data_IF_976601834671
#
_entry.id   IF_976601834671
#
_cell.length_a   1.000
_cell.length_b   1.000
_cell.length_c   1.000
_cell.angle_alpha   90.00
_cell.angle_beta   90.00
_cell.angle_gamma   90.00
#
_symmetry.space_group_name_H-M   'P 1'
#
loop_
_entity.id
_entity.type
_entity.pdbx_description
1 polymer ?
#
# COMPACT_ATOMS: atom_id res chain seq x y z
N UNK A 1 7.07 -4.48 12.74
CA UNK A 1 8.25 -3.25 12.55
C UNK A 1 8.29 -2.14 13.14
N UNK A 2 7.25 -1.16 12.31
CA UNK A 2 7.22 0.23 13.28
C UNK A 2 7.06 0.10 14.85
N UNK A 3 6.31 -0.78 14.87
CA UNK A 3 5.75 -0.72 16.42
C UNK A 3 6.73 -0.76 17.21
N UNK A 4 8.06 -1.65 16.45
CA UNK A 4 9.15 -2.01 17.32
C UNK A 4 9.81 -0.55 17.51
N UNK A 5 9.94 -0.06 16.67
CA UNK A 5 10.86 0.82 16.69
C UNK A 5 10.36 2.36 17.14
N UNK A 6 9.17 2.33 17.28
CA UNK A 6 8.12 3.14 18.18
C UNK A 6 8.43 2.91 19.58
N UNK A 7 8.53 1.96 20.01
CA UNK A 7 8.85 1.48 21.46
C UNK A 7 10.34 1.81 22.00
N UNK A 8 11.09 1.79 20.86
CA UNK A 8 12.86 1.97 20.93
C UNK A 8 12.59 3.18 21.44
N UNK A 9 11.97 4.52 20.48
CA UNK A 9 12.23 5.37 21.12
C UNK A 9 11.34 6.29 22.06
N UNK A 10 10.00 5.22 22.42
CA UNK A 10 9.67 5.81 24.05
C UNK A 10 10.66 5.48 25.08
N UNK A 11 11.38 3.88 24.66
CA UNK A 11 12.42 3.77 25.98
C UNK A 11 13.54 4.45 26.04
N UNK A 12 13.98 5.04 25.00
CA UNK A 12 15.45 5.34 25.32
C UNK A 12 15.38 6.74 24.35
N UNK A 13 15.59 8.00 25.08
CA UNK A 13 15.29 9.56 24.67
C UNK A 13 16.38 10.11 23.90
N UNK A 14 17.49 9.18 23.38
CA UNK A 14 18.43 8.70 22.64
C UNK A 14 18.11 8.03 21.44
N UNK A 15 17.66 7.53 21.43
CA UNK A 15 17.41 6.41 20.07
C UNK A 15 16.62 7.56 18.92
N UNK A 16 17.02 7.43 17.76
CA UNK A 16 16.85 7.88 16.50
C UNK A 16 16.13 6.83 15.35
N UNK A 17 14.85 7.30 15.18
CA UNK A 17 14.26 7.06 14.23
C UNK A 17 14.86 7.21 13.18
N UNK A 18 15.35 6.24 12.10
CA UNK A 18 15.90 6.40 10.84
C UNK A 18 14.82 7.28 10.37
N UNK A 19 15.27 8.87 9.31
CA UNK A 19 14.66 10.01 8.76
C UNK A 19 13.51 9.44 7.77
N UNK A 20 13.76 8.50 6.76
CA UNK A 20 12.68 7.86 5.78
C UNK A 20 11.57 7.02 6.40
N UNK A 21 11.87 6.47 7.91
CA UNK A 21 11.36 6.10 8.67
C UNK A 21 10.12 6.13 9.45
N UNK A 22 10.58 7.47 9.86
CA UNK A 22 9.84 8.76 10.86
C UNK A 22 7.97 8.91 10.19
N UNK A 23 8.00 8.62 9.31
CA UNK A 23 6.60 9.07 8.57
C UNK A 23 6.11 7.61 9.58
N UNK A 24 6.07 6.87 8.76
CA UNK A 24 5.72 5.69 8.78
C UNK A 24 5.41 4.97 10.44
N UNK A 25 6.98 5.28 11.11
CA UNK A 25 6.93 4.75 12.70
C UNK A 25 6.20 5.30 13.42
N UNK A 26 5.88 7.00 13.34
CA UNK A 26 5.63 7.31 14.30
C UNK A 26 3.51 7.09 13.90
N UNK A 27 3.06 7.52 12.76
CA UNK A 27 1.51 7.66 12.41
C UNK A 27 1.47 6.05 12.50
N UNK A 28 1.89 5.27 12.24
CA UNK A 28 1.19 3.41 12.68
C UNK A 28 1.78 3.89 14.64
N UNK A 29 2.28 4.22 14.86
CA UNK A 29 2.31 3.97 16.69
C UNK A 29 1.19 4.97 17.16
N UNK A 30 0.38 5.68 16.37
CA UNK A 30 -0.46 6.49 16.23
C UNK A 30 -1.74 5.77 15.94
N UNK A 31 -2.00 5.23 14.72
CA UNK A 31 -3.23 4.20 14.56
C UNK A 31 -3.30 3.14 15.50
N UNK A 32 -2.50 2.46 15.99
CA UNK A 32 -2.35 1.12 16.89
C UNK A 32 -2.08 1.59 18.32
N UNK A 33 -1.93 2.48 18.93
CA UNK A 33 -1.56 2.81 19.95
C UNK A 33 -2.70 4.16 20.49
N UNK A 34 -2.54 5.06 21.80
CA UNK A 34 -3.35 5.41 22.48
C UNK A 34 -3.16 6.90 22.43
N UNK A 35 -3.59 7.13 24.33
CA UNK A 35 -2.80 7.97 24.56
C UNK A 35 -1.77 8.76 24.81
N UNK A 36 -0.84 7.38 25.73
CA UNK A 36 0.39 7.68 25.81
C UNK A 36 1.35 7.77 24.41
N UNK A 37 1.14 7.07 23.45
CA UNK A 37 2.10 7.56 22.50
C UNK A 37 1.76 8.76 21.62
N UNK A 38 0.45 9.12 21.66
CA UNK A 38 -0.26 10.79 21.25
C UNK A 38 0.46 11.94 22.14
N UNK A 39 0.03 11.89 23.51
CA UNK A 39 0.97 12.49 24.14
C UNK A 39 2.21 12.88 23.88
N UNK A 40 3.12 11.54 24.22
CA UNK A 40 4.77 11.25 23.79
C UNK A 40 5.10 12.28 22.32
N UNK A 41 4.16 11.83 21.24
CA UNK A 41 5.05 12.96 20.04
C UNK A 41 4.16 14.65 19.89
N UNK A 42 3.32 14.64 20.77
CA UNK A 42 2.87 16.02 21.12
C UNK A 42 3.83 16.84 22.24
N UNK A 43 4.11 16.24 22.99
CA UNK A 43 4.94 16.65 23.97
C UNK A 43 6.75 17.02 23.00
N UNK A 44 6.88 16.19 22.19
CA UNK A 44 8.13 16.13 21.38
C UNK A 44 8.07 16.98 20.74
N UNK A 45 6.30 17.32 20.10
CA UNK A 45 6.45 18.55 18.80
C UNK A 45 6.81 20.07 19.38
N UNK A 46 6.32 19.98 21.34
CA UNK A 46 6.41 21.43 21.56
C UNK A 46 8.17 21.45 22.23
N UNK A 47 8.53 20.97 22.14
CA UNK A 47 9.81 20.87 22.77
C UNK A 47 11.35 20.75 22.14
N UNK A 48 11.13 20.33 20.66
CA UNK A 48 11.82 20.47 19.70
C UNK A 48 12.37 21.08 19.06
N UNK A 49 13.29 21.29 18.96
CA UNK A 49 13.96 22.96 18.25
C UNK A 49 14.24 22.71 16.62
N UNK A 50 14.14 21.93 15.60
CA UNK A 50 13.87 21.44 14.61
C UNK A 50 12.64 21.20 14.23
N UNK A 51 12.02 22.31 12.92
CA UNK A 51 11.08 22.54 12.38
C UNK A 51 10.50 21.56 11.23
N UNK A 52 11.42 20.75 10.87
CA UNK A 52 11.21 19.45 9.80
C UNK A 52 10.56 18.34 10.61
N UNK A 53 10.81 18.46 11.65
CA UNK A 53 10.37 17.00 13.00
C UNK A 53 9.07 17.63 13.30
N UNK A 54 8.80 19.17 14.17
CA UNK A 54 7.55 19.75 14.02
C UNK A 54 6.43 19.27 12.77
N UNK A 55 6.77 19.43 12.01
CA UNK A 55 6.34 19.75 10.62
C UNK A 55 5.34 18.66 10.16
N UNK A 56 6.58 17.61 10.49
CA UNK A 56 6.32 15.72 10.40
C UNK A 56 5.23 15.24 11.63
N UNK A 57 5.61 16.09 12.86
CA UNK A 57 4.47 15.68 14.01
C UNK A 57 3.09 15.72 13.65
N UNK A 58 2.89 17.18 13.36
CA UNK A 58 1.65 17.92 12.63
C UNK A 58 0.81 17.13 11.80
N UNK A 59 1.54 16.67 10.98
CA UNK A 59 1.45 15.69 9.78
C UNK A 59 0.86 14.14 10.03
N UNK A 60 1.61 14.17 11.06
CA UNK A 60 0.90 12.11 11.91
C UNK A 60 0.32 12.56 13.07
N UNK A 61 -0.09 13.12 13.49
CA UNK A 61 -0.80 12.87 15.28
C UNK A 61 -2.54 13.18 14.80
N UNK A 62 -3.09 13.27 13.24
CA UNK A 62 -3.97 12.78 12.59
C UNK A 62 -4.21 11.56 12.25
N UNK A 63 -3.06 10.69 12.48
CA UNK A 63 -2.99 9.51 12.18
C UNK A 63 -3.96 8.10 13.54
N UNK A 64 -4.37 9.05 14.46
CA UNK A 64 -5.24 8.37 15.45
C UNK A 64 -6.01 7.76 15.34
N UNK A 65 -6.52 6.59 15.70
CA UNK A 65 -7.98 6.01 15.59
C UNK A 65 -9.18 6.54 16.56
N UNK A 66 -9.01 7.00 17.17
CA UNK A 66 -9.37 7.67 18.85
C UNK A 66 -9.78 9.02 18.56
N UNK A 67 -11.37 8.87 18.28
CA UNK A 67 -12.02 10.14 17.97
C UNK A 67 -11.83 11.23 18.77
N UNK A 68 -11.59 11.34 20.47
CA UNK A 68 -11.32 11.88 21.82
C UNK A 68 -10.01 12.54 21.03
N UNK A 69 -9.05 11.68 20.61
CA UNK A 69 -7.45 12.54 20.58
C UNK A 69 -7.27 13.58 19.12
N UNK A 70 -8.55 12.79 17.91
CA UNK A 70 -8.60 13.94 17.09
C UNK A 70 -9.19 15.09 16.85
N UNK A 71 -10.30 14.76 17.77
CA UNK A 71 -10.92 16.06 18.19
C UNK A 71 -10.40 17.28 19.14
N UNK A 72 -9.47 16.75 19.83
CA UNK A 72 -8.35 17.26 21.32
C UNK A 72 -7.43 17.56 20.27
N UNK A 73 -7.37 17.55 19.48
CA UNK A 73 -5.93 17.82 18.17
C UNK A 73 -7.06 19.33 17.31
N UNK A 74 -7.96 18.68 16.77
CA UNK A 74 -8.29 19.91 15.82
C UNK A 74 -9.05 20.99 16.93
N UNK A 75 -9.08 20.94 17.89
CA UNK A 75 -9.60 21.86 18.81
C UNK A 75 -8.54 22.91 19.48
N UNK A 76 -7.46 22.52 18.95
CA UNK A 76 -6.09 23.05 19.15
C UNK A 76 -5.96 23.92 17.79
N UNK A 77 -7.06 24.29 16.80
CA UNK A 77 -6.59 24.90 15.56
C UNK A 77 -7.97 26.42 16.12
N UNK A 78 -8.65 26.36 17.29
CA UNK A 78 -9.48 27.26 17.35
C UNK A 78 -9.20 27.63 18.93
N UNK A 79 -8.19 27.36 19.55
CA UNK A 79 -7.67 27.75 20.81
C UNK A 79 -6.56 28.68 20.53
N UNK A 80 -6.48 29.96 21.27
CA UNK A 80 -5.13 30.76 21.74
C UNK A 80 -4.32 30.29 22.11
N UNK A 81 -2.83 30.38 21.42
CA UNK A 81 -1.69 29.50 22.41
C UNK A 81 -1.47 27.71 22.87
N UNK A 82 -2.32 27.42 21.80
CA UNK A 82 -2.06 26.11 21.29
C UNK A 82 -1.36 25.46 21.06
N UNK A 83 -0.07 25.84 20.89
CA UNK A 83 1.49 26.22 21.05
C UNK A 83 1.41 25.23 19.27
N UNK A 84 0.70 25.29 18.77
CA UNK A 84 0.70 25.52 17.08
C UNK A 84 0.73 26.89 16.30
N UNK A 85 2.20 27.04 15.80
CA UNK A 85 2.14 28.11 14.72
C UNK A 85 1.57 28.75 14.18
N UNK A 86 0.48 29.69 13.62
CA UNK A 86 -0.44 30.48 12.90
C UNK A 86 -0.10 29.95 11.75
N UNK A 87 1.18 29.70 11.11
CA UNK A 87 1.30 29.13 9.68
C UNK A 87 1.28 28.04 9.15
N UNK A 88 1.27 26.93 10.09
CA UNK A 88 1.31 25.20 10.40
C UNK A 88 -0.09 24.99 10.44
N UNK A 89 -1.17 25.83 11.27
CA UNK A 89 -2.63 25.28 11.60
C UNK A 89 -3.28 24.59 10.40
N UNK A 90 -3.35 25.39 9.40
CA UNK A 90 -3.67 25.00 7.89
C UNK A 90 -3.28 23.27 7.70
N UNK A 91 -2.28 22.89 8.51
CA UNK A 91 -1.91 21.21 8.48
C UNK A 91 -2.78 20.38 8.82
N UNK A 92 -3.37 20.50 9.65
CA UNK A 92 -3.74 19.56 11.10
C UNK A 92 -5.32 19.27 10.84
N UNK A 93 -6.24 20.20 10.15
CA UNK A 93 -7.39 19.19 9.52
C UNK A 93 -7.03 18.25 8.08
N UNK A 94 -6.28 18.70 7.21
CA UNK A 94 -6.13 17.67 6.28
C UNK A 94 -5.16 16.47 6.57
N UNK A 95 -4.33 16.95 7.98
CA UNK A 95 -3.85 15.00 9.01
C UNK A 95 -5.04 14.17 9.55
N UNK A 96 -5.99 14.91 9.64
CA UNK A 96 -6.97 14.31 10.13
C UNK A 96 -7.84 13.53 9.07
N UNK A 97 -8.53 14.27 8.39
CA UNK A 97 -9.59 14.09 7.41
C UNK A 97 -9.08 12.81 6.06
N UNK A 98 -7.60 12.74 5.80
CA UNK A 98 -6.85 12.15 5.13
C UNK A 98 -6.56 10.70 5.75
N UNK A 99 -7.26 10.16 6.88
CA UNK A 99 -6.71 9.03 7.92
C UNK A 99 -8.73 8.76 7.40
N UNK A 100 -8.55 6.93 6.93
CA UNK A 100 -9.60 5.82 7.10
C UNK A 100 -10.65 6.53 7.80
N UNK A 101 -10.61 6.95 8.95
CA UNK A 101 -11.61 7.30 10.11
C UNK A 101 -11.67 8.40 10.46
N UNK A 102 -10.88 9.57 9.70
CA UNK A 102 -10.91 10.75 10.08
C UNK A 102 -11.54 12.06 9.51
N UNK A 103 -12.41 11.67 8.40
CA UNK A 103 -13.32 12.43 7.52
C UNK A 103 -15.10 12.39 8.96
N UNK A 104 -14.71 11.66 9.46
CA UNK A 104 -16.29 11.39 10.16
C UNK A 104 -15.54 12.06 11.53
N UNK A 105 -14.35 12.02 12.47
CA UNK A 105 -13.76 12.50 13.03
C UNK A 105 -13.93 14.21 12.48
N UNK A 106 -13.99 14.64 11.44
CA UNK A 106 -13.84 15.73 11.40
C UNK A 106 -15.06 16.65 10.69
N UNK A 107 -15.76 15.81 10.10
CA UNK A 107 -17.24 16.60 9.91
C UNK A 107 -17.97 16.48 11.27
N UNK A 108 -17.50 15.65 12.26
CA UNK A 108 -18.50 15.64 13.78
C UNK A 108 -17.92 16.93 14.66
N UNK A 109 -16.04 16.85 14.02
CA UNK A 109 -15.72 18.14 15.42
C UNK A 109 -16.58 19.14 14.56
N UNK A 110 -16.60 19.66 12.88
CA UNK A 110 -17.06 20.39 12.25
C UNK A 110 -18.34 21.24 12.88
N UNK A 111 -19.44 19.97 12.79
CA UNK A 111 -21.00 20.49 13.28
C UNK A 111 -20.98 20.68 14.91
N UNK A 112 -20.14 20.24 15.38
CA UNK A 112 -20.05 20.47 17.05
C UNK A 112 -19.43 21.55 17.38
N UNK A 113 -18.13 22.22 17.01
CA UNK A 113 -17.78 23.01 16.78
C UNK A 113 -17.79 24.52 16.54
N UNK A 114 -18.90 24.60 15.21
CA UNK A 114 -18.91 25.59 14.16
C UNK A 114 -19.23 26.95 14.92
N UNK A 115 -19.97 27.03 15.94
CA UNK A 115 -19.64 28.31 16.32
C UNK A 115 -18.26 29.43 16.90
N UNK A 116 -18.02 28.36 17.31
CA UNK A 116 -15.94 28.60 17.98
C UNK A 116 -15.33 28.80 16.99
N UNK A 117 -15.51 28.05 15.86
CA UNK A 117 -14.68 27.96 14.45
C UNK A 117 -15.17 29.45 13.48
N UNK A 118 -16.28 29.74 13.63
CA UNK A 118 -16.78 31.35 13.26
C UNK A 118 -16.15 32.66 13.65
N UNK A 119 -16.21 32.23 15.37
CA UNK A 119 -15.61 33.06 16.25
C UNK A 119 -14.18 33.01 16.31
N UNK A 120 -13.23 32.04 15.98
CA UNK A 120 -11.92 32.04 16.15
C UNK A 120 -11.40 32.76 14.35
N UNK A 121 -12.60 33.24 13.88
CA UNK A 121 -12.42 33.39 12.30
C UNK A 121 -11.78 32.27 11.56
N UNK A 122 -12.00 31.23 11.61
CA UNK A 122 -11.11 30.09 11.13
C UNK A 122 -11.70 29.97 9.89
N UNK A 123 -11.18 29.57 8.28
CA UNK A 123 -12.00 29.73 7.11
C UNK A 123 -12.85 27.88 7.24
N UNK A 124 -14.05 27.51 7.07
CA UNK A 124 -15.24 27.12 6.99
C UNK A 124 -15.07 26.50 5.48
N UNK A 125 -14.69 27.60 4.41
CA UNK A 125 -14.57 27.12 3.25
C UNK A 125 -13.30 26.05 2.65
N UNK A 126 -12.37 26.22 3.63
CA UNK A 126 -11.28 25.44 3.12
C UNK A 126 -11.29 24.25 3.69
N UNK A 127 -12.20 24.12 4.81
CA UNK A 127 -12.39 22.87 5.49
C UNK A 127 -13.44 22.23 5.01
N UNK A 128 -14.23 22.86 4.72
CA UNK A 128 -15.41 21.84 4.01
C UNK A 128 -15.41 21.56 2.72
N UNK A 129 -14.24 22.28 1.96
CA UNK A 129 -13.77 21.87 0.62
C UNK A 129 -12.64 20.72 1.17
N UNK A 130 -11.65 20.56 1.72
CA UNK A 130 -11.12 19.52 2.34
C UNK A 130 -11.82 18.32 2.51
N UNK A 131 -12.55 18.16 3.41
CA UNK A 131 -13.25 17.55 3.99
C UNK A 131 -14.01 16.53 2.27
N UNK A 132 -15.08 17.73 1.79
CA UNK A 132 -15.33 16.96 0.53
C UNK A 132 -14.94 16.54 -0.70
N UNK A 133 -13.09 16.65 -0.64
CA UNK A 133 -12.86 15.61 -1.34
C UNK A 133 -12.18 14.59 -0.89
N UNK A 134 -12.65 14.13 0.59
CA UNK A 134 -12.17 13.14 1.32
C UNK A 134 -13.49 11.87 1.43
N UNK A 135 -14.62 12.68 0.97
CA UNK A 135 -15.71 11.87 1.15
C UNK A 135 -15.57 10.56 0.34
N UNK A 136 -15.62 9.05 0.92
CA UNK A 136 -15.75 7.99 0.45
C UNK A 136 -17.25 7.02 0.44
N UNK A 137 -18.35 7.44 1.31
CA UNK A 137 -19.42 7.17 1.40
C UNK A 137 -20.63 7.93 0.92
N UNK A 138 -21.75 7.71 1.14
CA UNK A 138 -22.97 8.16 1.41
C UNK A 138 -23.41 8.99 2.67
N UNK A 139 -23.16 8.12 3.67
CA UNK A 139 -23.15 8.84 5.06
C UNK A 139 -22.47 10.03 5.15
N UNK A 140 -21.29 9.84 4.71
CA UNK A 140 -20.48 11.30 4.97
C UNK A 140 -20.93 12.78 4.24
N UNK A 141 -21.54 12.36 2.92
CA UNK A 141 -22.12 12.98 2.42
C UNK A 141 -23.16 13.52 2.88
N UNK A 142 -24.23 12.66 3.25
CA UNK A 142 -25.68 13.27 4.23
C UNK A 142 -24.75 14.33 5.48
N UNK A 143 -24.25 13.67 6.54
CA UNK A 143 -23.78 14.56 7.14
C UNK A 143 -23.40 15.97 6.90
N UNK A 144 -22.39 15.71 5.60
CA UNK A 144 -21.71 17.40 5.41
C UNK A 144 -22.84 17.91 4.76
N UNK A 145 -24.00 17.46 3.89
CA UNK A 145 -24.67 18.24 3.25
C UNK A 145 -25.74 19.03 4.31
N UNK A 146 -26.40 17.91 5.33
CA UNK A 146 -26.91 18.66 6.53
C UNK A 146 -26.06 19.80 7.26
N UNK A 147 -24.80 19.02 7.43
CA UNK A 147 -24.29 20.82 8.11
C UNK A 147 -24.19 21.65 7.14
N UNK A 148 -24.20 22.27 5.90
CA UNK A 148 -23.90 22.90 5.12
C UNK A 148 -25.02 23.90 5.46
N UNK A 149 -26.26 22.69 5.04
CA UNK A 149 -27.60 23.19 5.03
C UNK A 149 -28.20 23.97 6.68
N UNK A 150 -27.78 23.81 7.38
CA UNK A 150 -28.21 23.50 8.96
C UNK A 150 -27.67 24.96 9.59
N UNK A 151 -26.31 25.14 8.75
CA UNK A 151 -25.53 26.62 9.05
C UNK A 151 -25.59 27.56 7.87
N UNK A 152 -26.41 27.32 7.25
CA UNK A 152 -25.98 27.94 5.81
C UNK A 152 -26.46 29.95 6.05
N UNK A 153 -27.16 29.99 7.06
CA UNK A 153 -27.50 31.18 7.66
C UNK A 153 -26.33 31.98 8.09
N UNK A 154 -25.94 31.70 9.24
CA UNK A 154 -24.69 31.61 9.91
C UNK A 154 -23.36 31.76 9.12
N UNK A 155 -23.38 31.16 7.98
CA UNK A 155 -22.11 31.19 7.04
C UNK A 155 -21.98 32.14 6.34
N UNK A 156 -23.05 32.72 5.97
CA UNK A 156 -23.22 33.76 4.64
C UNK A 156 -23.23 33.27 3.18
N UNK A 157 -24.18 33.90 2.43
CA UNK A 157 -24.32 32.76 1.00
C UNK A 157 -23.24 32.91 0.04
N UNK A 158 -22.08 33.83 0.42
CA UNK A 158 -20.84 33.56 -0.12
C UNK A 158 -19.72 32.22 -0.31
N UNK A 159 -19.69 31.66 1.63
CA UNK A 159 -19.48 30.39 2.10
C UNK A 159 -20.66 29.39 1.83
N UNK A 160 -21.31 29.48 2.39
CA UNK A 160 -22.73 28.75 1.83
C UNK A 160 -22.87 28.01 -0.04
N UNK A 161 -22.17 29.54 -0.92
CA UNK A 161 -22.66 28.78 -1.96
C UNK A 161 -21.01 27.90 -2.72
N UNK A 162 -20.15 28.65 -2.12
CA UNK A 162 -18.50 27.42 -1.61
C UNK A 162 -18.43 26.15 -1.61
N UNK A 163 -19.35 25.74 -0.43
CA UNK A 163 -19.20 24.62 0.55
C UNK A 163 -20.67 23.71 -0.55
N UNK A 164 -21.82 24.72 -1.38
CA UNK A 164 -22.17 23.62 -1.71
C UNK A 164 -21.67 22.94 -3.24
N UNK A 165 -20.97 23.98 -3.62
CA UNK A 165 -20.28 23.29 -5.15
C UNK A 165 -18.72 22.43 -4.44
N UNK A 166 -18.24 22.43 -3.41
CA UNK A 166 -17.62 21.73 -2.94
C UNK A 166 -18.06 20.04 -2.30
N UNK A 167 -19.38 20.08 -2.34
CA UNK A 167 -20.29 19.29 -1.74
C UNK A 167 -20.85 18.87 -3.76
N UNK A 168 -21.11 19.42 -4.47
CA UNK A 168 -21.34 19.19 -5.47
C UNK A 168 -20.32 17.77 -6.24
N UNK A 169 -18.90 18.63 -5.56
CA UNK A 169 -17.64 17.62 -6.60
C UNK A 169 -17.66 16.12 -5.63
N UNK A 170 -18.01 16.11 -4.39
CA UNK A 170 -17.96 15.60 -3.44
C UNK A 170 -19.30 13.92 -4.38
N UNK A 171 -20.41 14.48 -4.17
CA UNK A 171 -21.36 13.85 -4.92
C UNK A 171 -20.68 12.97 -6.48
N UNK A 172 -20.57 14.19 -7.27
CA UNK A 172 -19.43 13.57 -8.52
C UNK A 172 -18.73 12.27 -8.53
N UNK A 173 -17.75 12.50 -7.20
CA UNK A 173 -16.56 11.74 -6.98
C UNK A 173 -17.04 10.07 -6.36
N UNK A 174 -18.04 10.19 -5.64
CA UNK A 174 -18.81 9.02 -4.86
C UNK A 174 -19.62 8.14 -6.22
N UNK A 175 -20.68 9.22 -6.91
CA UNK A 175 -20.77 8.51 -8.14
C UNK A 175 -20.10 7.37 -9.02
N UNK A 176 -18.75 8.30 -9.55
CA UNK A 176 -17.61 7.93 -10.00
C UNK A 176 -17.53 6.77 -9.05
N UNK A 177 -16.86 6.45 -8.13
CA UNK A 177 -16.51 5.18 -7.13
C UNK A 177 -17.66 4.42 -7.01
N UNK A 178 -19.09 4.54 -6.85
CA UNK A 178 -20.13 3.39 -6.90
C UNK A 178 -20.32 2.91 -8.16
N UNK A 179 -19.91 3.19 -9.43
CA UNK A 179 -20.02 2.99 -10.97
C UNK A 179 -18.91 2.40 -11.10
N UNK A 180 -17.44 2.73 -10.52
CA UNK A 180 -16.47 2.27 -11.63
C UNK A 180 -15.57 1.29 -9.77
N UNK A 181 -15.69 1.60 -8.79
CA UNK A 181 -15.06 0.78 -7.85
C UNK A 181 -15.41 -0.61 -7.97
N UNK A 182 -16.32 -1.01 -8.35
CA UNK A 182 -16.46 -2.53 -8.24
C UNK A 182 -15.48 -2.96 -9.93
N UNK A 183 -14.88 -2.48 -10.98
CA UNK A 183 -14.82 -2.98 -11.56
C UNK A 183 -13.04 -2.86 -11.32
N UNK A 184 -12.74 -1.74 -11.03
CA UNK A 184 -11.48 -1.50 -10.43
C UNK A 184 -11.05 -2.48 -9.36
N UNK A 185 -11.63 -2.53 -8.27
CA UNK A 185 -11.45 -3.46 -7.31
C UNK A 185 -11.18 -5.11 -8.09
N UNK A 186 -12.29 -5.66 -8.73
CA UNK A 186 -11.86 -6.84 -9.36
C UNK A 186 -11.10 -7.29 -10.49
N UNK A 187 -10.33 -5.91 -11.07
CA UNK A 187 -9.21 -5.64 -11.74
C UNK A 187 -7.87 -5.48 -10.83
N UNK A 188 -7.80 -5.21 -9.93
CA UNK A 188 -6.95 -5.06 -8.78
C UNK A 188 -6.55 -6.51 -8.26
N UNK A 189 -7.81 -7.33 -7.97
CA UNK A 189 -7.44 -8.91 -7.39
C UNK A 189 -7.49 -9.67 -8.68
N UNK A 190 -7.47 -9.32 -9.31
CA UNK A 190 -7.16 -9.93 -10.97
C UNK A 190 -5.30 -10.07 -11.15
N UNK A 191 -5.15 -8.39 -10.81
CA UNK A 191 -3.44 -8.13 -11.15
C UNK A 191 -2.60 -8.98 -9.75
N UNK A 192 -3.02 -10.11 -9.26
CA UNK A 192 -2.56 -10.88 -8.65
C UNK A 192 -1.16 -11.52 -9.10
N UNK A 193 -0.08 -10.52 -8.92
CA UNK A 193 1.48 -11.18 -8.95
C UNK A 193 1.84 -12.44 -7.78
N UNK A 194 1.37 -13.00 -7.19
CA UNK A 194 1.57 -13.80 -6.31
C UNK A 194 0.96 -14.99 -6.83
N UNK A 195 1.98 -16.17 -7.08
CA UNK A 195 1.34 -17.15 -7.20
C UNK A 195 0.16 -17.93 -6.08
N UNK A 196 -0.52 -19.15 -6.52
CA UNK A 196 -1.39 -19.66 -5.64
C UNK A 196 -0.61 -20.32 -4.77
N UNK A 197 -1.42 -20.63 -3.30
CA UNK A 197 -0.88 -21.52 -2.25
C UNK A 197 -1.20 -22.49 -2.15
N UNK A 198 -1.62 -23.29 -3.08
CA UNK A 198 -2.10 -25.20 -3.44
C UNK A 198 -1.00 -25.23 -3.54
N UNK A 199 0.31 -25.29 -3.71
CA UNK A 199 1.59 -25.79 -4.22
C UNK A 199 3.02 -24.95 -3.58
N UNK A 200 3.51 -25.72 -2.61
CA UNK A 200 4.47 -25.05 -1.57
C UNK A 200 5.61 -25.69 -2.13
N UNK A 201 6.58 -25.29 -2.84
CA UNK A 201 8.46 -25.98 -2.72
C UNK A 201 9.00 -25.95 -1.63
N UNK A 202 9.53 -27.05 -1.57
CA UNK A 202 10.65 -27.57 -0.43
C UNK A 202 11.64 -27.61 -0.38
N UNK A 203 12.17 -27.59 -2.25
CA UNK A 203 13.65 -28.25 -2.58
C UNK A 203 13.78 -27.67 -4.51
N UNK A 204 14.84 -27.17 -4.59
CA UNK A 204 15.19 -26.90 -5.46
C UNK A 204 16.44 -27.33 -6.02
N UNK A 205 16.22 -28.27 -7.05
CA UNK A 205 17.77 -28.48 -7.53
C UNK A 205 18.09 -27.58 -9.25
N UNK A 206 18.96 -26.92 -9.14
CA UNK A 206 18.94 -25.50 -10.56
C UNK A 206 20.59 -25.82 -11.36
N UNK A 207 20.40 -26.07 -12.21
CA UNK A 207 21.97 -26.40 -12.75
C UNK A 207 21.60 -25.22 -14.19
N UNK A 208 22.66 -24.29 -14.09
CA UNK A 208 22.72 -23.05 -15.25
C UNK A 208 24.17 -23.43 -15.61
N UNK A 209 23.99 -23.74 -16.90
CA UNK A 209 25.30 -23.14 -18.31
C UNK A 209 25.38 -22.90 -18.97
N UNK A 210 26.16 -20.97 -18.42
CA UNK A 210 26.70 -20.37 -19.72
C UNK A 210 27.08 -20.80 -20.52
N UNK A 211 26.77 -20.20 -21.88
CA UNK A 211 27.54 -20.74 -22.44
C UNK A 211 28.47 -19.01 -23.16
N UNK A 212 29.55 -19.25 -22.66
CA UNK A 212 31.02 -18.09 -22.66
C UNK A 212 31.89 -18.54 -24.55
N UNK A 213 31.15 -19.22 -24.89
CA UNK A 213 32.26 -19.59 -26.50
C UNK A 213 31.70 -18.68 -27.70
N UNK A 214 30.33 -18.27 -28.12
CA UNK A 214 30.11 -17.82 -28.94
C UNK A 214 29.63 -16.42 -28.30
N UNK A 215 28.95 -15.21 -29.51
CA UNK A 215 28.92 -13.85 -29.31
C UNK A 215 27.57 -13.84 -28.88
N UNK A 216 26.43 -15.36 -28.90
CA UNK A 216 24.89 -15.69 -28.71
C UNK A 216 24.27 -15.17 -27.37
N UNK A 217 25.39 -14.86 -26.41
CA UNK A 217 25.96 -14.75 -25.07
C UNK A 217 24.56 -15.61 -24.16
N UNK A 218 23.91 -16.67 -25.18
CA UNK A 218 22.78 -17.47 -23.86
C UNK A 218 23.42 -18.24 -22.87
N UNK A 219 22.55 -18.67 -22.20
CA UNK A 219 22.85 -19.59 -21.16
C UNK A 219 21.58 -21.06 -21.78
N UNK A 220 22.08 -21.88 -21.13
CA UNK A 220 20.68 -23.11 -21.17
C UNK A 220 20.92 -23.50 -19.77
N UNK A 221 19.70 -24.31 -19.37
CA UNK A 221 19.63 -24.66 -17.90
C UNK A 221 18.86 -26.19 -17.41
N UNK A 222 18.91 -26.55 -16.63
CA UNK A 222 17.37 -27.22 -16.00
C UNK A 222 17.15 -27.18 -14.33
N UNK A 223 15.84 -26.93 -13.98
CA UNK A 223 15.35 -26.77 -12.99
C UNK A 223 14.37 -28.06 -12.10
N UNK A 224 14.47 -29.16 -11.16
CA UNK A 224 13.37 -29.95 -10.76
C UNK A 224 13.55 -29.35 -9.09
N UNK A 225 12.00 -29.11 -9.20
CA UNK A 225 11.13 -28.37 -8.07
C UNK A 225 10.55 -29.66 -7.65
N UNK A 226 11.00 -29.57 -6.18
CA UNK A 226 9.89 -30.51 -5.26
C UNK A 226 9.16 -29.77 -4.27
N UNK A 227 8.03 -30.09 -4.58
CA UNK A 227 6.79 -29.59 -4.04
C UNK A 227 5.38 -30.31 -3.00
N UNK A 228 5.20 -29.73 -2.09
CA UNK A 228 3.80 -30.16 -1.54
C UNK A 228 2.46 -30.04 -1.78
N UNK A 229 1.69 -30.50 -2.16
CA UNK A 229 0.28 -29.97 -2.68
C UNK A 229 -0.51 -29.69 -1.25
N UNK A 230 -0.99 -28.93 -0.91
CA UNK A 230 -1.46 -28.37 -0.10
C UNK A 230 -3.20 -28.28 0.01
N UNK A 231 -4.04 -27.66 -1.35
CA UNK A 231 -5.29 -28.23 -2.20
C UNK A 231 -5.28 -28.91 -3.65
N UNK A 232 -5.74 -29.80 -3.41
CA UNK A 232 -6.19 -30.87 -5.17
C UNK A 232 -6.15 -29.63 -6.14
N UNK A 233 -5.40 -29.78 -6.80
CA UNK A 233 -5.45 -28.95 -8.23
C UNK A 233 -5.09 -29.56 -9.51
N UNK A 234 -5.14 -28.94 -10.64
CA UNK A 234 -5.00 -29.16 -11.85
C UNK A 234 -3.74 -28.20 -12.56
N UNK A 235 -2.95 -27.34 -11.57
CA UNK A 235 -2.42 -26.02 -12.54
C UNK A 235 -0.90 -26.36 -11.20
N UNK A 236 0.22 -26.54 -11.96
CA UNK A 236 1.19 -25.95 -11.32
C UNK A 236 1.69 -23.96 -11.98
N UNK A 237 2.02 -23.20 -11.39
CA UNK A 237 2.08 -21.77 -11.90
C UNK A 237 3.36 -21.64 -11.55
N UNK A 238 4.38 -21.12 -11.87
CA UNK A 238 5.61 -20.15 -11.86
C UNK A 238 6.10 -19.18 -12.43
N UNK A 239 6.91 -18.38 -11.94
CA UNK A 239 7.76 -17.10 -12.73
C UNK A 239 8.24 -17.19 -13.44
N UNK A 240 8.67 -17.02 -14.73
CA UNK A 240 9.23 -17.36 -15.63
C UNK A 240 9.18 -15.61 -16.51
N UNK A 241 10.57 -14.99 -16.54
CA UNK A 241 11.34 -13.70 -16.73
C UNK A 241 12.08 -14.10 -17.52
N UNK A 242 12.15 -13.84 -19.01
CA UNK A 242 13.03 -13.03 -19.84
C UNK A 242 13.85 -14.61 -20.43
N UNK A 243 12.90 -15.96 -20.15
CA UNK A 243 13.62 -17.45 -19.90
C UNK A 243 12.42 -17.90 -21.25
N UNK A 244 12.95 -19.02 -22.00
CA UNK A 244 12.30 -19.80 -23.18
C UNK A 244 12.18 -20.77 -22.27
N UNK A 245 11.04 -21.60 -21.71
CA UNK A 245 11.15 -23.11 -21.62
C UNK A 245 10.81 -24.23 -22.53
N UNK A 246 11.98 -25.22 -22.09
CA UNK A 246 11.82 -26.27 -23.57
C UNK A 246 10.27 -27.14 -23.18
N UNK A 247 9.11 -26.93 -23.60
CA UNK A 247 8.37 -27.49 -22.92
C UNK A 247 7.94 -29.38 -23.10
N UNK A 248 8.73 -30.15 -24.45
CA UNK A 248 9.18 -31.45 -24.47
C UNK A 248 10.00 -31.55 -23.38
N UNK A 249 10.62 -31.05 -22.64
CA UNK A 249 11.07 -31.53 -21.31
C UNK A 249 10.30 -31.68 -19.55
N UNK A 250 9.32 -30.88 -19.54
CA UNK A 250 8.59 -30.99 -19.10
C UNK A 250 7.72 -32.27 -18.49
N UNK A 251 7.70 -32.53 -17.09
CA UNK A 251 7.78 -33.63 -16.62
C UNK A 251 7.14 -33.81 -15.27
N UNK A 252 6.05 -33.52 -14.91
CA UNK A 252 5.33 -33.39 -13.15
C UNK A 252 5.16 -35.12 -12.97
N UNK A 253 6.28 -35.23 -11.78
CA UNK A 253 5.79 -36.84 -11.35
C UNK A 253 5.71 -36.72 -9.74
N UNK A 254 5.36 -37.88 -9.52
CA UNK A 254 4.41 -38.37 -7.61
C UNK A 254 5.78 -38.91 -7.01
N UNK A 255 5.93 -38.25 -6.13
CA UNK A 255 6.99 -38.86 -5.76
C UNK A 255 7.26 -40.61 -4.97
N UNK A 256 6.03 -40.64 -4.54
CA UNK A 256 4.98 -41.85 -4.04
C UNK A 256 5.05 -42.91 -4.62
N UNK A 257 4.52 -42.78 -6.09
CA UNK A 257 3.46 -43.54 -6.85
C UNK A 257 4.71 -43.28 -8.75
N UNK A 258 4.83 -44.84 -9.42
CA UNK A 258 5.58 -44.28 -10.67
C UNK A 258 4.61 -44.05 -11.33
N UNK A 259 4.07 -42.80 -11.35
CA UNK A 259 2.47 -41.96 -12.56
C UNK A 259 3.42 -40.81 -12.64
N UNK A 260 3.13 -40.41 -14.19
CA UNK A 260 3.90 -39.53 -14.78
C UNK A 260 2.93 -38.75 -15.01
N UNK A 261 2.82 -37.35 -14.78
CA UNK A 261 1.60 -36.71 -15.71
C UNK A 261 1.78 -35.77 -16.87
N UNK A 262 1.90 -36.28 -18.04
CA UNK A 262 2.76 -35.86 -19.09
C UNK A 262 1.74 -34.90 -19.78
N UNK A 263 0.63 -35.15 -19.79
CA UNK A 263 -0.22 -34.43 -20.78
C UNK A 263 -0.81 -33.23 -19.91
N UNK A 264 -0.77 -31.69 -20.46
CA UNK A 264 -0.38 -30.49 -20.06
C UNK A 264 -0.93 -29.98 -21.18
N UNK A 265 -1.39 -28.58 -20.81
CA UNK A 265 -1.28 -27.17 -22.14
C UNK A 265 -0.91 -26.04 -21.02
N UNK A 266 -0.07 -25.44 -21.59
CA UNK A 266 0.52 -24.18 -21.11
C UNK A 266 0.19 -22.45 -21.71
N UNK A 267 -0.29 -21.85 -20.79
CA UNK A 267 -0.76 -20.70 -21.34
C UNK A 267 0.24 -19.52 -20.19
N UNK A 268 0.71 -18.47 -20.89
CA UNK A 268 1.81 -17.14 -20.32
C UNK A 268 0.82 -16.30 -19.95
N UNK A 269 0.95 -15.16 -19.09
CA UNK A 269 0.60 -14.37 -18.69
C UNK A 269 1.78 -13.21 -18.51
N UNK A 270 1.82 -12.73 -19.40
CA UNK A 270 3.33 -12.03 -20.00
C UNK A 270 3.33 -10.47 -19.12
N UNK A 271 1.88 -10.25 -19.01
CA UNK A 271 2.08 -9.36 -17.52
C UNK A 271 2.32 -9.42 -16.06
N UNK A 272 2.18 -10.49 -15.37
CA UNK A 272 2.64 -11.03 -13.93
C UNK A 272 3.42 -12.03 -14.56
N UNK A 273 4.32 -12.16 -15.34
CA UNK A 273 5.45 -13.42 -15.28
C UNK A 273 4.96 -14.52 -15.19
N UNK A 274 3.65 -15.11 -15.36
CA UNK A 274 3.12 -16.63 -14.97
C UNK A 274 3.52 -17.36 -16.12
N UNK A 275 3.70 -18.67 -15.92
CA UNK A 275 4.00 -19.72 -16.71
C UNK A 275 2.67 -20.39 -16.01
N UNK A 276 2.11 -20.74 -16.59
CA UNK A 276 0.73 -21.78 -16.15
C UNK A 276 0.65 -22.92 -17.08
N UNK A 277 1.47 -24.15 -16.13
CA UNK A 277 1.05 -25.65 -16.45
C UNK A 277 -0.18 -26.29 -16.84
N UNK A 278 -1.03 -26.32 -16.84
CA UNK A 278 -2.46 -27.05 -16.80
C UNK A 278 -2.54 -28.77 -17.13
N UNK A 279 -2.62 -29.76 -15.95
CA UNK A 279 -2.29 -30.71 -16.09
C UNK A 279 -3.77 -31.31 -16.94
N UNK A 280 -4.00 -32.48 -17.25
CA UNK A 280 -5.35 -33.38 -17.24
C UNK A 280 -5.74 -33.99 -16.42
N UNK A 281 -5.10 -34.39 -15.61
CA UNK A 281 -5.10 -34.75 -14.45
C UNK A 281 -4.90 -34.40 -13.14
N UNK A 282 -4.96 -34.44 -11.73
CA UNK A 282 -5.14 -33.99 -10.90
C UNK A 282 -4.23 -34.21 -10.11
N UNK A 283 -3.38 -33.04 -9.33
CA UNK A 283 -2.27 -33.18 -8.02
C UNK A 283 -3.06 -33.28 -7.05
N UNK A 284 -2.98 -34.22 -5.86
CA UNK A 284 -3.87 -34.40 -5.21
C UNK A 284 -3.36 -33.86 -3.57
N UNK A 285 -3.84 -33.22 -3.41
CA UNK A 285 -3.82 -32.97 -2.02
C UNK A 285 -2.97 -34.04 -0.55
N UNK A 286 -2.12 -33.49 -0.15
CA UNK A 286 -1.33 -33.98 1.06
C UNK A 286 0.00 -34.76 0.03
N UNK A 287 -0.12 -34.88 -0.80
CA UNK A 287 0.89 -35.67 -1.63
C UNK A 287 2.34 -34.34 -2.15
N UNK A 288 3.05 -35.11 -2.41
CA UNK A 288 4.39 -34.67 -2.83
C UNK A 288 5.15 -34.85 -3.92
N UNK A 289 5.45 -33.97 -5.10
CA UNK A 289 5.80 -34.16 -6.75
C UNK A 289 6.64 -33.67 -6.59
N UNK A 290 7.42 -33.77 -8.24
CA UNK A 290 8.32 -33.15 -8.72
C UNK A 290 8.39 -32.77 -9.54
N UNK A 291 8.36 -31.17 -10.27
CA UNK A 291 8.47 -30.85 -11.54
C UNK A 291 9.91 -30.90 -12.18
N UNK A 292 10.14 -31.40 -13.43
CA UNK A 292 11.13 -31.61 -13.96
C UNK A 292 10.75 -30.90 -15.36
N UNK A 293 12.05 -29.34 -15.52
CA UNK A 293 12.06 -28.47 -17.03
C UNK A 293 13.60 -27.97 -17.52
N UNK A 294 13.76 -27.75 -18.53
CA UNK A 294 14.68 -27.15 -18.84
C UNK A 294 14.21 -25.90 -19.62
N UNK A 295 15.57 -24.87 -19.61
CA UNK A 295 15.29 -23.60 -20.12
C UNK A 295 17.00 -23.07 -20.45
N UNK A 296 16.50 -21.49 -21.61
CA UNK A 296 17.14 -21.07 -22.08
C UNK A 296 16.92 -19.09 -21.58
N UNK A 297 17.75 -18.96 -21.63
CA UNK A 297 17.71 -17.46 -21.80
C UNK A 297 19.22 -16.76 -21.83
N UNK A 298 18.64 -15.51 -22.26
CA UNK A 298 20.30 -14.53 -22.50
C UNK A 298 20.53 -13.51 -21.44
N UNK A 299 21.70 -13.53 -21.71
CA UNK A 299 22.65 -12.73 -20.90
C UNK A 299 22.21 -11.17 -20.72
N UNK A 300 21.42 -11.02 -19.81
CA UNK A 300 20.94 -9.15 -20.16
C UNK A 300 21.68 -8.27 -19.78
N UNK A 301 21.56 -6.89 -20.49
CA UNK A 301 22.34 -5.90 -19.77
C UNK A 301 22.27 -4.94 -18.82
N UNK A 302 20.82 -4.99 -18.36
CA UNK A 302 20.24 -3.98 -17.45
C UNK A 302 20.54 -4.15 -16.14
N UNK A 303 21.42 -4.92 -15.84
CA UNK A 303 21.72 -5.70 -14.52
C UNK A 303 20.86 -6.10 -13.54
N UNK A 304 19.63 -6.78 -14.34
CA UNK A 304 18.72 -7.99 -13.64
C UNK A 304 19.08 -8.85 -14.04
N UNK A 305 19.20 -10.17 -13.30
CA UNK A 305 19.24 -11.60 -12.86
C UNK A 305 20.44 -11.92 -13.15
N UNK A 306 20.58 -12.76 -14.28
CA UNK A 306 21.95 -13.11 -14.90
C UNK A 306 22.51 -12.55 -16.08
N UNK A 307 23.28 -11.28 -15.83
CA UNK A 307 23.47 -10.08 -16.62
C UNK A 307 25.01 -10.13 -17.20
N UNK A 308 25.27 -9.33 -18.12
CA UNK A 308 26.74 -9.14 -18.64
C UNK A 308 26.90 -7.92 -18.35
N UNK A 309 28.17 -7.08 -18.45
CA UNK A 309 28.59 -5.94 -18.21
C UNK A 309 30.11 -5.73 -19.16
N UNK A 310 30.74 -4.36 -19.15
CA UNK A 310 31.76 -4.26 -20.20
C UNK A 310 32.56 -3.52 -19.53
N UNK A 311 33.94 -3.17 -19.27
CA UNK A 311 34.59 -2.35 -19.15
C UNK A 311 35.55 -1.81 -20.18
N UNK A 312 36.02 -0.37 -20.39
CA UNK A 312 37.25 -0.03 -21.47
C UNK A 312 38.36 -0.59 -20.89
N UNK A 313 39.00 -0.99 -21.37
CA UNK A 313 40.96 -1.14 -21.57
C UNK A 313 41.59 -0.86 -22.67
N UNK A 314 41.84 0.59 -22.10
CA UNK A 314 43.14 1.62 -23.33
C UNK A 314 42.19 1.85 -24.24
N UNK A 315 40.75 2.00 -24.02
CA UNK A 315 39.61 2.33 -25.15
C UNK A 315 39.07 1.52 -25.98
N UNK A 316 39.41 0.21 -25.11
CA UNK A 316 38.26 -0.86 -26.11
C UNK A 316 37.86 -1.69 -25.47
N UNK A 317 36.72 -1.97 -25.54
CA UNK A 317 35.74 -2.19 -24.82
C UNK A 317 35.87 -4.13 -24.99
#
# INVERSE_FOLDING_TARGET
>A
MAKSEFNKLLLDSEYRVTPDLKTVVYCNALRYGGEEEWNFLWNRYLTHNVNTEQVLILGVLGCTRNETLAHGYLRKTITSDSGIRSQDISSVYPSVYNNVYGVDFAINFLRQNFRDIIEFNASVSSVVSGISGAISSQEQLDKLEQFINDSAEELGSGTTTSALNSLQTAKRNLEWLNTHGSTIMTWIKQQNYRLPTHIVPYHYNVVLQPNLDDDTFQFTGRVEISFNVTETTDRVQLHVNDLEIDEDTIAIEALTVWDSLDNFTITEDSLRHIYDIKLSDYLISGRQYKLHLNYKGYHREDMAGFYRSYYYRNGVR
#
